data_IF_318292774798
#
_entry.id   IF_318292774798
#
_cell.length_a   1.000
_cell.length_b   1.000
_cell.length_c   1.000
_cell.angle_alpha   90.00
_cell.angle_beta   90.00
_cell.angle_gamma   90.00
#
_symmetry.space_group_name_H-M   'P 1'
#
loop_
_entity.id
_entity.type
_entity.pdbx_description
1 polymer ?
#
# COMPACT_ATOMS: atom_id res chain seq x y z
N UNK A 1 37.31 -1.52 -13.67
CA UNK A 1 36.87 -0.74 -12.33
C UNK A 1 35.61 -1.98 -12.15
N UNK A 2 36.60 -2.12 -10.72
CA UNK A 2 35.67 -2.39 -9.86
C UNK A 2 34.41 -2.23 -8.96
N UNK A 3 33.26 -3.49 -9.78
CA UNK A 3 31.60 -3.06 -9.53
C UNK A 3 31.62 -4.05 -8.13
N UNK A 4 31.55 -3.03 -6.85
CA UNK A 4 31.25 -3.32 -5.04
C UNK A 4 29.79 -3.74 -5.41
N UNK A 5 29.61 -4.74 -5.31
CA UNK A 5 28.54 -5.63 -4.79
C UNK A 5 27.86 -5.12 -3.48
N UNK A 6 27.25 -4.48 -3.54
CA UNK A 6 26.30 -4.15 -2.35
C UNK A 6 25.77 -5.50 -1.87
N UNK A 7 26.21 -5.47 -0.59
CA UNK A 7 25.04 -6.62 0.28
C UNK A 7 23.57 -6.15 0.53
N UNK A 8 23.09 -7.38 0.38
CA UNK A 8 22.00 -7.06 0.14
C UNK A 8 21.40 -7.33 1.97
N UNK A 9 20.25 -6.19 2.08
CA UNK A 9 20.51 -6.04 3.82
C UNK A 9 19.34 -6.78 3.94
N UNK A 10 19.69 -8.35 4.58
CA UNK A 10 18.37 -8.94 5.07
C UNK A 10 17.23 -8.05 5.57
N UNK A 11 16.42 -8.23 4.82
CA UNK A 11 15.05 -7.78 5.86
C UNK A 11 15.29 -8.39 7.20
N UNK A 12 14.70 -7.45 8.15
CA UNK A 12 14.35 -8.07 9.27
C UNK A 12 12.51 -8.14 9.25
N UNK A 13 12.21 -9.67 8.72
CA UNK A 13 11.19 -9.98 8.64
C UNK A 13 10.31 -10.05 9.78
N UNK A 14 9.32 -8.44 10.62
CA UNK A 14 8.29 -8.78 11.50
C UNK A 14 7.38 -9.99 11.24
N UNK A 15 7.40 -10.90 11.07
CA UNK A 15 6.52 -11.85 11.31
C UNK A 15 6.50 -12.32 12.34
N UNK A 16 5.78 -11.78 13.20
CA UNK A 16 4.86 -12.01 14.80
C UNK A 16 3.36 -12.81 14.78
N UNK A 17 3.63 -14.51 14.21
CA UNK A 17 2.04 -14.93 14.53
C UNK A 17 1.88 -14.74 15.96
N UNK A 18 1.22 -13.94 16.20
CA UNK A 18 0.20 -13.38 17.37
C UNK A 18 -0.93 -13.75 17.02
N UNK A 19 -1.70 -14.54 18.04
CA UNK A 19 -2.93 -14.76 17.50
C UNK A 19 -3.99 -13.45 17.17
N UNK A 20 -4.07 -13.22 15.87
CA UNK A 20 -5.18 -11.97 15.47
C UNK A 20 -6.35 -11.63 16.17
N UNK A 21 -6.25 -10.79 17.13
CA UNK A 21 -7.82 -10.56 17.73
C UNK A 21 -8.50 -9.73 16.51
N UNK A 22 -9.62 -10.11 16.79
CA UNK A 22 -10.81 -9.55 16.30
C UNK A 22 -10.97 -8.12 16.79
N UNK A 23 -11.50 -7.12 16.01
CA UNK A 23 -11.79 -5.90 16.35
C UNK A 23 -13.32 -5.70 17.22
N UNK A 24 -13.03 -5.06 18.32
CA UNK A 24 -13.96 -5.04 19.12
C UNK A 24 -15.48 -4.11 18.75
N UNK A 25 -16.44 -3.99 19.43
CA UNK A 25 -17.77 -3.00 18.47
C UNK A 25 -17.57 -1.81 18.21
N UNK A 26 -17.05 -1.08 19.62
CA UNK A 26 -16.47 0.43 19.23
C UNK A 26 -15.73 0.60 17.87
N UNK A 27 -14.87 -0.12 17.90
CA UNK A 27 -13.69 0.02 16.71
C UNK A 27 -14.12 0.05 15.35
N UNK A 28 -15.53 -1.46 15.14
CA UNK A 28 -16.40 -2.29 13.92
C UNK A 28 -16.58 -0.88 13.35
N UNK A 29 -17.38 0.23 14.15
CA UNK A 29 -18.18 1.05 13.74
C UNK A 29 -17.38 1.91 12.87
N UNK A 30 -15.95 2.25 13.55
CA UNK A 30 -15.61 3.23 13.19
C UNK A 30 -14.62 2.73 11.75
N UNK A 31 -14.36 1.53 11.65
CA UNK A 31 -13.70 0.53 10.61
C UNK A 31 -14.15 0.74 9.66
N UNK A 32 -15.59 0.35 9.64
CA UNK A 32 -16.95 0.10 8.73
C UNK A 32 -17.08 1.58 7.86
N UNK A 33 -17.32 2.53 8.84
CA UNK A 33 -17.02 4.14 8.10
C UNK A 33 -15.95 4.34 7.31
N UNK A 34 -14.99 4.18 7.66
CA UNK A 34 -13.29 4.69 6.72
C UNK A 34 -13.10 3.19 5.58
N UNK A 35 -14.03 2.14 5.37
CA UNK A 35 -14.43 1.19 4.38
C UNK A 35 -15.44 1.92 3.67
N UNK A 36 -16.09 2.41 3.97
CA UNK A 36 -17.19 2.73 2.92
C UNK A 36 -16.34 3.81 1.99
N UNK A 37 -15.86 5.13 2.87
CA UNK A 37 -14.67 6.21 2.16
C UNK A 37 -13.75 5.93 1.05
N UNK A 38 -12.85 4.79 1.22
CA UNK A 38 -11.89 4.34 1.04
C UNK A 38 -12.07 4.08 0.24
N UNK A 39 -11.99 3.24 -1.21
CA UNK A 39 -12.21 2.62 -2.41
C UNK A 39 -10.52 1.54 -2.66
N UNK A 40 -9.56 2.14 -1.51
CA UNK A 40 -8.41 1.28 -1.99
C UNK A 40 -8.05 0.22 -0.72
N UNK A 41 -8.62 -0.13 0.33
CA UNK A 41 -8.38 -0.65 1.03
C UNK A 41 -9.84 -1.16 2.03
N UNK A 42 -10.16 -2.03 3.20
CA UNK A 42 -10.87 -1.81 4.34
C UNK A 42 -10.29 -2.47 5.47
N UNK A 43 -10.90 -1.63 6.83
CA UNK A 43 -10.39 -1.84 8.17
C UNK A 43 -10.53 -2.80 9.01
N UNK A 44 -11.44 -3.68 7.94
CA UNK A 44 -12.60 -4.96 8.34
C UNK A 44 -12.12 -5.99 8.43
N UNK A 45 -10.56 -6.12 7.65
CA UNK A 45 -9.76 -7.24 7.92
C UNK A 45 -10.09 -7.24 6.82
N UNK A 46 -10.10 -6.74 5.36
CA UNK A 46 -10.03 -7.34 3.90
C UNK A 46 -8.45 -7.11 3.20
N UNK A 47 -8.47 -7.48 2.22
CA UNK A 47 -6.93 -6.99 1.41
C UNK A 47 -6.90 -5.74 0.63
N UNK A 48 -5.75 -5.11 0.79
CA UNK A 48 -5.70 -3.68 0.14
C UNK A 48 -5.21 -3.83 -1.00
N UNK A 49 -5.56 -3.05 -2.10
CA UNK A 49 -5.03 -3.16 -3.12
C UNK A 49 -4.19 -2.33 -3.74
N UNK A 50 -3.39 -2.63 -4.78
CA UNK A 50 -2.50 -1.90 -5.16
C UNK A 50 -2.69 -0.34 -6.27
N UNK A 51 -2.53 0.74 -6.06
CA UNK A 51 -2.75 1.82 -7.17
C UNK A 51 -1.90 2.15 -8.23
N UNK A 52 -2.20 1.59 -9.06
CA UNK A 52 -1.74 1.44 -10.53
C UNK A 52 -2.24 2.17 -11.48
N UNK A 53 -1.26 2.90 -12.07
CA UNK A 53 -2.18 3.76 -13.29
C UNK A 53 -2.75 4.18 -13.42
N UNK A 54 -3.83 4.86 -12.13
CA UNK A 54 -5.03 5.49 -11.61
C UNK A 54 -5.90 4.42 -11.37
N UNK A 55 -5.98 3.26 -10.95
CA UNK A 55 -6.81 2.07 -11.06
C UNK A 55 -6.45 1.35 -9.35
N UNK A 56 -7.43 0.99 -9.11
CA UNK A 56 -6.94 0.09 -7.92
C UNK A 56 -6.61 -1.77 -8.39
N UNK A 57 -5.93 -1.97 -8.17
CA UNK A 57 -5.48 -3.44 -8.69
C UNK A 57 -5.63 -4.56 -7.58
N UNK A 58 -6.17 -5.34 -8.19
CA UNK A 58 -6.38 -6.85 -6.94
C UNK A 58 -4.39 -7.40 -7.37
N UNK A 59 -3.71 -7.30 -6.41
CA UNK A 59 -2.59 -8.25 -6.57
C UNK A 59 -2.28 -9.60 -6.42
N UNK A 60 -1.57 -10.00 -7.24
CA UNK A 60 -1.69 -11.49 -7.21
C UNK A 60 -0.03 -12.38 -6.54
N UNK A 61 0.30 -11.34 -5.62
CA UNK A 61 1.26 -12.33 -4.60
C UNK A 61 0.57 -13.19 -3.67
N UNK A 62 1.47 -13.68 -3.20
CA UNK A 62 0.89 -15.10 -2.42
C UNK A 62 1.73 -14.49 -0.54
N UNK A 63 2.28 -13.22 -0.79
CA UNK A 63 3.16 -13.25 0.62
C UNK A 63 2.04 -11.56 0.98
N UNK A 64 1.75 -11.64 2.01
CA UNK A 64 0.28 -10.19 2.49
C UNK A 64 1.67 -9.80 4.09
N UNK A 65 1.25 -8.77 4.47
CA UNK A 65 2.08 -8.34 5.31
C UNK A 65 0.82 -7.43 5.89
N UNK A 66 0.79 -8.04 7.53
CA UNK A 66 -1.08 -7.98 8.15
C UNK A 66 -0.29 -6.53 8.59
N UNK A 67 -1.69 -5.79 8.59
CA UNK A 67 -1.76 -3.85 8.94
C UNK A 67 -2.21 -4.28 10.31
N UNK A 68 -1.81 -4.23 11.86
CA UNK A 68 -2.55 -4.23 13.07
C UNK A 68 -2.60 -3.19 13.88
N UNK A 69 -3.30 -3.26 14.32
CA UNK A 69 -3.55 -1.90 15.47
C UNK A 69 -2.00 -2.00 16.81
N UNK A 70 -1.00 -1.12 16.64
CA UNK A 70 -0.13 -1.41 17.84
C UNK A 70 -0.39 -1.28 19.54
N UNK A 71 -1.77 -0.87 19.47
CA UNK A 71 -2.36 -0.98 21.32
C UNK A 71 -2.75 -2.11 21.61
N UNK A 72 -4.08 -2.84 20.53
CA UNK A 72 -4.67 -3.97 20.79
C UNK A 72 -4.21 -5.07 19.75
N UNK A 73 -3.06 -5.22 18.49
CA UNK A 73 -2.96 -6.58 18.32
C UNK A 73 -4.33 -6.99 17.74
N UNK A 74 -4.88 -6.18 17.26
CA UNK A 74 -6.04 -6.38 16.49
C UNK A 74 -5.68 -6.43 14.55
N UNK A 75 -6.16 -7.02 13.90
CA UNK A 75 -5.90 -6.73 12.20
C UNK A 75 -6.58 -6.25 11.85
N UNK A 76 -6.24 -4.92 11.08
CA UNK A 76 -7.33 -4.07 10.11
C UNK A 76 -7.12 -4.35 8.97
N UNK A 77 -5.60 -4.67 8.09
CA UNK A 77 -5.89 -4.94 7.19
C UNK A 77 -4.84 -5.76 6.37
N UNK A 78 -4.57 -6.12 4.93
CA UNK A 78 -2.94 -6.85 4.72
C UNK A 78 -3.50 -6.20 3.80
N UNK A 79 -1.66 -5.84 3.08
CA UNK A 79 -0.69 -4.98 1.99
C UNK A 79 0.12 -6.49 1.60
N UNK A 80 -0.07 -5.93 0.26
CA UNK A 80 0.62 -7.51 -0.92
C UNK A 80 1.79 -6.80 -0.85
N UNK A 81 2.59 -7.97 -1.14
CA UNK A 81 4.03 -7.71 -1.07
C UNK A 81 4.02 -7.77 -2.53
N UNK A 82 4.06 -6.26 -3.10
CA UNK A 82 3.93 -6.40 -4.67
C UNK A 82 4.69 -6.93 -5.48
N UNK A 83 4.51 -8.15 -6.39
CA UNK A 83 5.49 -8.62 -7.35
C UNK A 83 6.58 -7.77 -8.08
N UNK A 84 7.61 -8.53 -8.65
CA UNK A 84 8.03 -7.57 -9.45
C UNK A 84 7.37 -7.18 -11.01
N UNK A 85 6.62 -7.59 -11.61
CA UNK A 85 5.91 -7.59 -12.81
C UNK A 85 4.60 -6.54 -12.05
N UNK A 86 4.00 -6.40 -11.13
CA UNK A 86 3.23 -5.45 -10.82
C UNK A 86 4.03 -3.99 -10.46
N UNK A 87 5.27 -4.97 -9.72
CA UNK A 87 6.04 -3.02 -9.57
C UNK A 87 6.82 -2.37 -11.14
N UNK A 88 6.98 -3.25 -11.99
CA UNK A 88 7.78 -3.02 -13.36
C UNK A 88 6.30 -1.87 -14.21
N UNK A 89 5.03 -2.87 -13.93
CA UNK A 89 3.69 -2.22 -14.11
C UNK A 89 3.59 -0.88 -13.79
N UNK A 90 3.74 -0.53 -12.61
CA UNK A 90 3.88 0.68 -11.83
C UNK A 90 5.08 1.55 -12.38
N UNK A 91 5.81 1.16 -12.62
CA UNK A 91 7.14 2.28 -13.17
C UNK A 91 7.21 2.80 -14.27
N UNK A 92 6.26 1.78 -15.34
CA UNK A 92 5.92 2.21 -16.72
C UNK A 92 4.61 3.17 -16.47
N UNK A 93 3.73 2.92 -16.08
CA UNK A 93 2.60 4.12 -15.87
C UNK A 93 3.17 5.00 -15.64
N UNK A 94 3.90 5.41 -14.36
CA UNK A 94 4.52 6.57 -14.08
C UNK A 94 5.67 7.03 -15.19
N UNK A 95 6.00 6.45 -15.47
CA UNK A 95 6.90 6.54 -16.48
C UNK A 95 5.94 7.96 -17.77
N UNK A 96 5.13 6.92 -18.02
CA UNK A 96 4.35 7.34 -19.22
C UNK A 96 2.96 8.48 -18.60
N UNK A 97 2.69 8.62 -17.76
CA UNK A 97 1.96 9.88 -16.55
C UNK A 97 3.28 11.02 -16.48
N UNK A 98 4.67 11.08 -16.48
CA UNK A 98 5.45 12.12 -16.07
C UNK A 98 5.99 12.69 -17.69
N UNK A 99 5.43 11.94 -18.29
CA UNK A 99 5.63 12.81 -20.06
C UNK A 99 4.58 14.55 -20.21
N UNK A 100 3.67 13.94 -19.67
CA UNK A 100 2.66 14.89 -20.08
C UNK A 100 2.64 16.07 -18.49
N UNK A 101 3.05 15.41 -17.02
CA UNK A 101 2.76 16.20 -15.51
C UNK A 101 4.51 17.19 -15.98
N UNK A 102 5.37 16.31 -16.18
CA UNK A 102 6.22 17.02 -16.32
C UNK A 102 6.30 18.76 -16.96
N UNK A 103 5.46 18.53 -17.95
CA UNK A 103 5.38 20.11 -18.15
C UNK A 103 4.39 20.56 -18.19
N UNK A 104 3.78 20.64 -16.67
CA UNK A 104 2.65 21.13 -15.75
C UNK A 104 3.38 22.34 -15.09
N UNK A 105 2.61 23.53 -14.99
CA UNK A 105 3.00 24.74 -14.25
C UNK A 105 3.05 24.49 -13.10
N UNK A 106 4.11 24.80 -12.76
CA UNK A 106 4.27 25.19 -11.11
C UNK A 106 3.30 25.44 -9.88
N UNK A 107 2.47 26.64 -10.63
CA UNK A 107 1.08 26.87 -9.81
C UNK A 107 0.30 25.79 -9.89
N UNK A 108 0.32 25.07 -11.07
CA UNK A 108 -1.29 23.97 -10.96
C UNK A 108 -0.29 22.57 -10.69
N UNK A 109 0.49 22.32 -9.89
CA UNK A 109 1.21 21.01 -9.22
C UNK A 109 0.71 21.50 -8.01
N UNK A 110 1.05 22.99 -7.73
CA UNK A 110 0.94 23.55 -5.93
C UNK A 110 -0.97 23.22 -5.64
N UNK A 111 -1.64 23.55 -6.34
CA UNK A 111 -2.67 22.78 -6.55
C UNK A 111 -2.76 21.27 -5.66
N UNK A 112 -2.77 20.55 -6.80
CA UNK A 112 -2.69 19.03 -6.36
C UNK A 112 -2.06 18.67 -4.80
N UNK A 113 -0.97 19.78 -4.19
CA UNK A 113 -0.51 18.98 -2.64
C UNK A 113 -1.18 19.52 -1.53
N UNK A 114 -1.52 21.21 -1.94
CA UNK A 114 -2.42 21.96 -0.81
C UNK A 114 -3.52 21.68 -0.89
N UNK A 115 -4.42 20.39 -1.65
CA UNK A 115 -5.74 20.19 -1.94
C UNK A 115 -5.98 19.05 -0.95
#
# INVERSE_FOLDING_TARGET
MYVSRIPCVRARAFATSAPIRALNPAALSKAERISVEWKGTSATGANTKNFIGGEFVESKTTEWIDVVDPSTQTLLSRVPQTTNEEFQQAAEAASQAFKSWSQTSVLSRQRFVLK
#
